data_IF_516606312002
#
_entry.id   IF_516606312002
#
_cell.length_a   1.000
_cell.length_b   1.000
_cell.length_c   1.000
_cell.angle_alpha   90.00
_cell.angle_beta   90.00
_cell.angle_gamma   90.00
#
_symmetry.space_group_name_H-M   'P 1'
#
loop_
_entity.id
_entity.type
_entity.pdbx_description
1 polymer ?
#
# COMPACT_ATOMS: atom_id res chain seq x y z
N UNK A 1 -17.93 1.93 9.52
CA UNK A 1 -17.16 0.91 9.22
C UNK A 1 -16.66 1.65 8.17
N UNK A 2 -16.37 3.01 8.11
CA UNK A 2 -15.68 3.57 6.46
C UNK A 2 -14.14 3.10 6.20
N UNK A 3 -13.29 2.72 7.46
CA UNK A 3 -12.06 2.38 7.51
C UNK A 3 -11.68 0.77 7.43
N UNK A 4 -12.79 0.40 6.58
CA UNK A 4 -12.42 -1.43 6.38
C UNK A 4 -13.42 -1.94 5.40
N UNK A 5 -13.06 -2.76 4.85
CA UNK A 5 -13.34 -3.27 3.99
C UNK A 5 -14.79 -4.45 4.31
N UNK A 6 -15.17 -5.22 5.11
CA UNK A 6 -15.79 -5.52 5.69
C UNK A 6 -17.27 -5.10 6.56
N UNK A 7 -17.95 -5.24 6.28
CA UNK A 7 -19.64 -4.98 6.58
C UNK A 7 -19.16 -3.14 6.46
N UNK A 8 -18.67 -2.74 5.48
CA UNK A 8 -18.57 -1.46 4.36
C UNK A 8 -19.68 -1.14 3.52
N UNK A 9 -20.70 -0.40 3.38
CA UNK A 9 -21.35 -0.90 2.34
C UNK A 9 -21.58 -0.11 1.02
N UNK A 10 -20.03 0.52 0.95
CA UNK A 10 -19.70 1.21 0.10
C UNK A 10 -18.23 0.58 -0.61
N UNK A 11 -17.74 -0.33 0.28
CA UNK A 11 -16.69 -1.06 -0.27
C UNK A 11 -16.53 -2.00 -0.92
N UNK A 12 -16.07 -2.62 -2.36
CA UNK A 12 -15.96 -3.60 -3.09
C UNK A 12 -15.49 -4.49 -2.51
N UNK A 13 -15.87 -5.96 -2.02
CA UNK A 13 -15.53 -7.03 -1.42
C UNK A 13 -14.38 -7.77 -2.23
N UNK A 14 -13.07 -7.37 -2.24
CA UNK A 14 -12.19 -8.25 -2.84
C UNK A 14 -11.62 -9.24 -1.90
N UNK A 15 -10.88 -10.79 -2.44
CA UNK A 15 -10.18 -11.33 -1.98
C UNK A 15 -9.12 -11.02 -2.11
N UNK A 16 -8.02 -10.78 -0.98
CA UNK A 16 -6.78 -9.91 -1.30
C UNK A 16 -5.97 -10.99 -0.42
N UNK A 17 -4.56 -11.21 -0.98
CA UNK A 17 -3.82 -12.33 -0.42
C UNK A 17 -3.11 -11.39 0.76
N UNK A 18 -3.11 -12.44 2.06
CA UNK A 18 -2.45 -12.20 3.01
C UNK A 18 -1.19 -13.08 3.06
N UNK A 19 -0.17 -11.87 2.52
CA UNK A 19 1.57 -11.98 2.67
C UNK A 19 2.32 -11.27 3.18
N UNK A 20 2.30 -11.64 4.77
CA UNK A 20 3.31 -9.78 5.39
C UNK A 20 5.11 -9.95 5.09
N UNK A 21 5.29 -10.34 4.01
CA UNK A 21 6.58 -10.57 3.66
C UNK A 21 6.57 -9.53 2.81
N UNK A 22 5.49 -9.19 1.85
CA UNK A 22 5.24 -8.70 1.03
C UNK A 22 5.04 -7.00 1.25
N UNK A 23 4.16 -7.02 2.57
CA UNK A 23 3.85 -5.46 3.12
C UNK A 23 5.16 -5.26 3.83
N UNK A 24 5.82 -6.27 4.56
CA UNK A 24 6.88 -5.62 5.08
C UNK A 24 7.74 -4.92 3.81
N UNK A 25 8.15 -5.87 2.89
CA UNK A 25 8.82 -5.63 1.71
C UNK A 25 8.65 -3.70 1.56
N UNK A 26 7.08 -3.80 1.56
CA UNK A 26 6.59 -2.66 0.76
C UNK A 26 6.99 -1.24 1.41
N UNK A 27 6.57 -1.52 2.90
CA UNK A 27 6.74 -0.73 4.06
C UNK A 27 8.07 0.14 4.16
N UNK A 28 9.05 -1.22 4.02
CA UNK A 28 10.45 -0.81 4.36
C UNK A 28 10.81 -0.74 3.09
N UNK A 29 10.57 -0.08 2.19
CA UNK A 29 11.43 0.32 0.86
C UNK A 29 12.56 -0.78 0.25
N UNK A 30 12.17 -2.19 0.50
CA UNK A 30 12.77 -3.27 0.07
C UNK A 30 11.94 -4.10 -1.16
N UNK A 31 11.60 -3.24 -2.00
CA UNK A 31 10.43 -4.08 -3.02
C UNK A 31 11.25 -4.50 -3.95
N UNK A 32 12.73 -3.72 -4.29
CA UNK A 32 13.52 -3.86 -5.30
C UNK A 32 13.28 -3.28 -6.57
N UNK A 33 11.87 -2.48 -6.64
CA UNK A 33 11.74 -1.53 -7.60
C UNK A 33 12.02 -0.15 -6.81
N UNK A 34 13.23 0.42 -7.61
CA UNK A 34 13.77 1.54 -7.24
C UNK A 34 12.61 2.79 -7.25
N UNK A 35 12.22 3.34 -7.85
CA UNK A 35 11.07 4.09 -7.78
C UNK A 35 9.85 3.78 -6.28
N UNK A 36 9.55 2.62 -6.30
CA UNK A 36 8.84 2.27 -5.39
C UNK A 36 9.34 2.59 -4.04
N UNK A 37 10.51 2.03 -3.86
CA UNK A 37 11.52 2.11 -2.44
C UNK A 37 12.01 3.60 -2.39
N UNK A 38 12.20 4.39 -3.78
CA UNK A 38 12.20 5.68 -3.04
C UNK A 38 11.17 6.56 -2.39
N UNK A 39 10.26 6.45 -3.08
CA UNK A 39 8.91 6.94 -2.65
C UNK A 39 8.47 6.85 -1.19
N UNK A 40 8.87 5.42 -0.93
CA UNK A 40 8.48 4.81 0.57
C UNK A 40 9.49 5.06 1.02
N UNK A 41 10.77 5.35 1.14
CA UNK A 41 11.53 5.98 2.03
C UNK A 41 11.71 7.71 2.30
N UNK A 42 11.31 8.19 0.94
CA UNK A 42 10.67 9.68 1.46
C UNK A 42 9.99 9.52 2.31
N UNK A 43 8.40 8.81 2.50
CA UNK A 43 7.24 8.91 3.25
C UNK A 43 7.75 8.95 4.47
N UNK A 44 9.04 7.54 5.00
CA UNK A 44 9.41 7.67 6.52
C UNK A 44 10.42 8.68 6.87
N UNK A 45 10.69 9.13 6.07
CA UNK A 45 12.32 10.59 6.29
C UNK A 45 11.33 11.48 6.33
N UNK A 46 10.66 12.20 5.23
CA UNK A 46 9.89 13.04 5.55
C UNK A 46 8.77 12.98 6.00
N UNK A 47 7.72 12.49 6.16
CA UNK A 47 6.24 11.90 6.59
C UNK A 47 5.42 12.53 5.38
N UNK A 48 5.91 13.22 4.37
CA UNK A 48 5.07 13.04 3.15
C UNK A 48 5.63 13.30 1.70
N UNK A 49 4.65 13.09 0.84
CA UNK A 49 5.29 12.30 -0.32
C UNK A 49 3.95 13.33 -1.37
N UNK A 50 4.34 13.25 -2.46
CA UNK A 50 3.56 13.95 -3.32
C UNK A 50 2.47 13.02 -3.95
N UNK A 51 1.15 13.99 -4.61
CA UNK A 51 0.11 13.27 -4.45
C UNK A 51 0.36 11.74 -5.60
N UNK A 52 1.12 11.74 -6.61
CA UNK A 52 1.47 11.06 -7.47
C UNK A 52 2.00 9.97 -7.45
N UNK A 53 2.69 10.36 -6.27
CA UNK A 53 3.81 9.38 -5.49
C UNK A 53 3.04 7.93 -4.63
N UNK A 54 2.01 8.60 -4.46
CA UNK A 54 0.97 8.03 -3.01
C UNK A 54 0.09 6.94 -4.13
N UNK A 55 -0.27 7.28 -5.19
CA UNK A 55 -0.74 6.81 -6.34
C UNK A 55 -0.20 5.80 -7.09
N UNK A 56 1.08 5.99 -7.14
CA UNK A 56 1.70 5.04 -7.48
C UNK A 56 2.15 3.32 -6.62
N UNK A 57 2.58 4.07 -5.36
CA UNK A 57 2.84 2.70 -4.27
C UNK A 57 1.48 2.45 -4.07
N UNK A 58 0.22 2.41 -4.06
CA UNK A 58 -0.99 2.70 -3.52
C UNK A 58 -1.04 1.47 -4.77
N UNK A 59 -1.24 1.79 -5.82
CA UNK A 59 -1.52 0.56 -7.14
C UNK A 59 -0.38 -0.49 -6.78
N UNK A 60 0.74 -0.37 -6.79
CA UNK A 60 1.96 -1.38 -6.19
C UNK A 60 1.57 -2.28 -5.31
N UNK A 61 1.25 -1.82 -4.12
CA UNK A 61 0.55 -2.63 -3.13
C UNK A 61 -0.96 -3.41 -3.33
N UNK A 62 -1.74 -2.64 -4.03
CA UNK A 62 -3.44 -3.18 -3.96
C UNK A 62 -2.97 -3.84 -5.77
N UNK A 63 -3.90 -3.35 -6.09
CA UNK A 63 -4.47 -3.95 -7.28
C UNK A 63 -3.58 -3.91 -8.76
N UNK A 64 -2.29 -3.06 -8.75
CA UNK A 64 -1.19 -3.29 -9.49
C UNK A 64 0.01 -4.45 -9.37
N UNK A 65 0.03 -4.63 -8.47
CA UNK A 65 1.55 -5.89 -8.51
C UNK A 65 1.72 -6.55 -7.08
N UNK A 66 1.26 -6.20 -5.88
CA UNK A 66 1.09 -6.97 -4.82
C UNK A 66 -0.07 -7.58 -4.36
N UNK A 67 -1.22 -7.86 -4.94
CA UNK A 67 -2.60 -7.94 -4.49
C UNK A 67 -2.82 -8.18 -2.90
N UNK A 68 -2.17 -6.88 -2.37
CA UNK A 68 -2.29 -7.06 -0.79
C UNK A 68 -3.70 -5.95 -0.53
N UNK A 69 -4.26 -6.03 0.49
CA UNK A 69 -5.18 -5.26 1.05
C UNK A 69 -5.03 -4.10 1.18
N UNK A 70 -5.98 -2.78 1.16
CA UNK A 70 -5.55 -1.39 0.82
C UNK A 70 -5.43 -1.12 2.26
N UNK A 71 -6.31 -1.82 3.23
CA UNK A 71 -6.11 -1.31 4.30
C UNK A 71 -4.86 -2.09 5.17
N UNK A 72 -4.29 -2.97 4.58
CA UNK A 72 -2.54 -2.64 5.02
C UNK A 72 -1.75 -1.09 4.52
N UNK A 73 -2.23 -0.45 3.33
CA UNK A 73 -1.77 0.44 3.10
C UNK A 73 -2.04 1.72 4.05
N UNK A 74 -3.84 1.73 4.17
CA UNK A 74 -3.65 2.77 5.27
C UNK A 74 -3.13 2.49 6.45
N UNK A 75 -2.52 1.75 6.82
CA UNK A 75 -1.82 1.59 8.73
C UNK A 75 -0.83 2.46 8.57
N UNK A 76 -0.13 2.59 7.07
CA UNK A 76 1.39 3.31 7.03
C UNK A 76 1.17 4.81 7.08
#
# INVERSE_FOLDING_TARGET
>A
NFNKMESNPVCTQVDWDTNPEYVAAWREARTGFPFIDAIMTQLRTEGWMHHLARHAVACFLTRGDLWISWEEGQKV
#
